data_IF_553241696871
#
_entry.id   IF_553241696871
#
_cell.length_a   1.000
_cell.length_b   1.000
_cell.length_c   1.000
_cell.angle_alpha   90.00
_cell.angle_beta   90.00
_cell.angle_gamma   90.00
#
_symmetry.space_group_name_H-M   'P 1'
#
loop_
_entity.id
_entity.type
_entity.pdbx_description
1 polymer ?
#
# COMPACT_ATOMS: atom_id res chain seq x y z
N UNK A 1 26.95 27.70 -6.05
CA UNK A 1 26.14 26.61 -6.29
C UNK A 1 26.10 25.75 -5.04
N UNK A 2 25.81 25.71 -3.30
CA UNK A 2 26.37 24.85 -2.15
C UNK A 2 25.78 24.06 -2.54
N UNK A 3 26.29 22.66 -2.73
CA UNK A 3 26.44 21.16 -2.55
C UNK A 3 26.19 21.14 -1.12
N UNK A 4 24.72 21.35 -0.41
CA UNK A 4 25.24 20.60 0.96
C UNK A 4 24.98 18.93 0.95
N UNK A 5 26.44 18.78 1.12
CA UNK A 5 26.88 17.04 1.69
C UNK A 5 26.04 17.52 2.74
N UNK A 6 24.84 16.80 2.98
CA UNK A 6 24.66 16.42 4.60
C UNK A 6 25.63 15.39 4.78
N UNK A 7 26.47 15.64 5.88
CA UNK A 7 27.62 14.44 6.34
C UNK A 7 26.54 13.94 7.45
N UNK A 8 26.31 12.83 7.04
CA UNK A 8 25.37 11.46 7.86
C UNK A 8 26.30 11.48 9.22
N UNK A 9 27.69 12.01 9.17
CA UNK A 9 28.80 11.24 10.17
C UNK A 9 28.16 12.16 11.62
N UNK A 10 27.49 13.05 11.60
CA UNK A 10 27.27 14.20 13.14
C UNK A 10 25.89 13.08 13.73
N UNK A 11 24.94 12.51 12.85
CA UNK A 11 23.77 11.43 13.59
C UNK A 11 24.32 10.37 14.49
N UNK A 12 25.33 9.69 13.20
CA UNK A 12 25.56 8.42 13.79
C UNK A 12 26.48 8.64 15.43
N UNK A 13 27.19 9.53 15.53
CA UNK A 13 28.11 10.08 16.66
C UNK A 13 27.43 10.20 17.63
N UNK A 14 26.37 11.18 17.74
CA UNK A 14 25.27 11.47 18.45
C UNK A 14 24.43 10.11 19.29
N UNK A 15 23.85 9.53 18.01
CA UNK A 15 22.92 8.60 18.53
C UNK A 15 23.39 6.86 18.45
N UNK A 16 24.26 7.21 18.14
CA UNK A 16 25.02 5.35 18.40
C UNK A 16 24.49 4.56 17.30
N UNK A 17 23.66 4.98 16.43
CA UNK A 17 23.24 4.13 15.79
C UNK A 17 23.61 3.96 13.92
N UNK A 18 24.08 2.72 13.36
CA UNK A 18 24.68 2.43 12.77
C UNK A 18 24.04 2.17 11.49
N UNK A 19 24.41 3.01 10.21
CA UNK A 19 23.76 2.31 9.31
C UNK A 19 23.96 1.62 8.28
N UNK A 20 22.78 0.68 7.98
CA UNK A 20 23.24 -0.76 7.39
C UNK A 20 23.23 -0.28 6.13
N UNK A 21 24.36 -0.10 4.83
CA UNK A 21 24.51 -0.25 3.65
C UNK A 21 23.55 -0.69 2.50
N UNK A 22 23.28 -2.30 2.65
CA UNK A 22 23.04 -3.03 2.14
C UNK A 22 21.22 -2.81 2.27
N UNK A 23 20.87 -1.74 3.06
CA UNK A 23 19.25 -1.50 3.20
C UNK A 23 19.25 -0.42 2.51
N UNK A 24 20.05 0.53 2.21
CA UNK A 24 19.95 1.71 1.84
C UNK A 24 19.63 1.54 0.03
N UNK A 25 18.48 2.28 -0.23
CA UNK A 25 17.95 2.23 -1.31
C UNK A 25 18.27 3.52 -2.10
N UNK A 26 18.25 3.74 -2.99
CA UNK A 26 18.09 5.39 -3.70
C UNK A 26 17.36 5.04 -5.08
N UNK A 27 16.08 5.81 -4.69
CA UNK A 27 14.97 6.42 -5.46
C UNK A 27 15.20 7.85 -6.57
N UNK A 28 14.92 7.39 -7.99
CA UNK A 28 15.29 8.97 -8.49
C UNK A 28 13.63 9.37 -8.98
N UNK A 29 13.18 10.45 -8.48
CA UNK A 29 12.09 10.94 -8.69
C UNK A 29 12.42 12.11 -9.78
N UNK A 30 11.76 11.89 -11.26
CA UNK A 30 12.19 13.31 -12.04
C UNK A 30 11.34 12.86 -12.91
N UNK A 31 10.76 13.71 -13.77
CA UNK A 31 10.06 14.46 -14.94
C UNK A 31 11.43 14.60 -15.73
N UNK A 32 12.41 14.93 -15.82
CA UNK A 32 13.45 15.65 -16.47
C UNK A 32 13.79 14.10 -16.84
N UNK A 33 14.36 14.22 -18.71
CA UNK A 33 14.79 12.78 -19.35
C UNK A 33 16.49 13.18 -19.37
N UNK A 34 16.95 14.06 -18.31
CA UNK A 34 18.18 13.93 -17.68
C UNK A 34 19.06 12.91 -17.49
N UNK A 35 20.36 12.27 -18.45
CA UNK A 35 20.78 11.07 -18.29
C UNK A 35 21.93 11.06 -17.15
N UNK A 36 22.24 12.26 -16.90
CA UNK A 36 23.00 12.38 -15.86
C UNK A 36 22.77 11.84 -14.61
N UNK A 37 22.87 10.48 -14.32
CA UNK A 37 22.99 9.85 -12.70
C UNK A 37 23.59 10.16 -11.76
N UNK A 38 23.34 10.98 -11.14
CA UNK A 38 24.70 11.23 -10.19
C UNK A 38 24.31 9.99 -8.80
N UNK A 39 26.03 9.76 -8.63
CA UNK A 39 26.30 8.28 -7.71
C UNK A 39 26.34 8.89 -5.92
N UNK A 40 25.56 8.05 -5.13
CA UNK A 40 25.77 8.36 -4.17
C UNK A 40 26.54 7.16 -3.21
N UNK A 41 27.05 7.31 -2.60
CA UNK A 41 27.36 7.03 -1.68
C UNK A 41 28.01 6.70 -0.24
N UNK A 42 27.57 5.47 0.51
CA UNK A 42 27.78 5.83 1.90
C UNK A 42 28.25 4.65 2.36
N UNK A 43 30.03 4.63 2.68
CA UNK A 43 30.64 3.14 2.92
C UNK A 43 30.22 2.17 1.76
N UNK A 44 29.17 2.34 0.64
CA UNK A 44 29.53 1.59 -0.34
C UNK A 44 28.10 2.30 -1.54
N UNK A 45 28.19 1.40 -2.66
CA UNK A 45 27.46 2.08 -3.67
C UNK A 45 26.04 1.27 -3.32
N UNK A 46 24.87 2.44 -3.64
CA UNK A 46 23.40 2.57 -3.04
C UNK A 46 22.86 1.64 -3.95
N UNK A 47 21.77 0.95 -3.97
CA UNK A 47 20.92 0.31 -5.29
C UNK A 47 20.07 1.43 -5.31
N UNK A 48 20.11 1.40 -6.89
CA UNK A 48 19.00 2.42 -7.79
C UNK A 48 17.85 1.36 -7.61
N UNK A 49 16.79 1.88 -7.40
CA UNK A 49 15.30 1.39 -7.59
C UNK A 49 14.40 2.18 -8.02
N UNK A 50 13.09 1.90 -9.40
CA UNK A 50 12.49 2.53 -9.50
C UNK A 50 11.20 2.24 -8.68
N UNK A 51 11.12 1.48 -7.61
CA UNK A 51 9.89 1.50 -6.81
C UNK A 51 10.30 0.79 -5.35
N UNK A 52 10.24 1.48 -4.26
CA UNK A 52 11.11 0.83 -3.12
C UNK A 52 9.11 0.82 -2.02
N UNK A 53 9.49 0.18 -0.83
CA UNK A 53 8.44 -0.09 0.09
C UNK A 53 8.54 0.74 0.87
N UNK A 54 7.90 1.51 1.51
CA UNK A 54 8.19 2.60 2.92
C UNK A 54 7.52 2.18 3.90
N UNK A 55 7.47 2.06 5.13
CA UNK A 55 6.39 2.09 5.84
C UNK A 55 4.78 0.99 5.64
N UNK A 56 4.88 0.34 4.46
CA UNK A 56 4.31 -0.33 4.29
C UNK A 56 3.30 0.10 2.95
N UNK A 57 3.63 1.15 2.34
CA UNK A 57 3.52 2.15 0.95
C UNK A 57 4.88 1.95 0.12
N UNK A 58 4.04 1.40 -0.80
CA UNK A 58 4.62 1.23 -2.31
C UNK A 58 4.84 2.40 -3.14
N UNK A 59 6.32 3.38 -3.23
CA UNK A 59 6.40 4.18 -3.80
C UNK A 59 6.83 4.10 -4.89
N UNK A 60 6.54 4.63 -6.01
CA UNK A 60 6.64 4.66 -7.32
C UNK A 60 7.89 6.04 -7.92
N UNK A 61 8.74 5.46 -8.79
CA UNK A 61 9.91 6.65 -9.31
C UNK A 61 8.92 7.89 -9.99
N UNK A 62 7.78 7.73 -10.49
CA UNK A 62 6.93 8.46 -11.42
C UNK A 62 5.66 8.63 -10.49
N UNK A 63 5.58 8.96 -9.35
CA UNK A 63 4.78 8.99 -8.02
C UNK A 63 3.28 8.24 -8.30
N UNK A 64 3.35 7.42 -9.10
CA UNK A 64 2.23 6.71 -9.39
C UNK A 64 1.61 5.98 -8.65
N UNK A 65 0.30 5.93 -7.71
CA UNK A 65 0.00 4.89 -6.64
C UNK A 65 -1.06 3.68 -7.38
N UNK A 66 -1.37 3.28 -8.63
CA UNK A 66 -1.80 2.29 -9.29
C UNK A 66 -0.81 1.06 -8.72
N UNK A 67 0.36 0.79 -8.46
CA UNK A 67 1.05 -0.80 -8.26
C UNK A 67 0.77 -0.73 -6.33
N UNK A 68 0.58 0.03 -5.38
CA UNK A 68 0.12 0.39 -3.93
C UNK A 68 -1.29 0.17 -4.15
N UNK A 69 -2.30 0.77 -4.78
CA UNK A 69 -3.45 0.21 -4.63
C UNK A 69 -3.98 -1.20 -5.20
N UNK A 70 -3.21 -1.30 -6.20
CA UNK A 70 -3.30 -2.61 -6.69
C UNK A 70 -2.91 -3.87 -5.79
N UNK A 71 -1.78 -4.06 -5.30
CA UNK A 71 -1.76 -4.49 -3.65
C UNK A 71 -2.17 -4.64 -2.71
N UNK A 72 -2.70 -3.39 -2.46
CA UNK A 72 -4.19 -3.48 -1.24
C UNK A 72 -5.09 -3.78 -1.63
N UNK A 73 -5.66 -3.29 -2.93
CA UNK A 73 -6.78 -4.08 -3.48
C UNK A 73 -6.89 -5.88 -3.19
N UNK A 74 -5.74 -6.18 -4.30
CA UNK A 74 -5.43 -7.78 -3.98
C UNK A 74 -5.50 -8.64 -2.65
N UNK A 75 -4.96 -7.68 -1.21
CA UNK A 75 -4.21 -8.25 -0.28
C UNK A 75 -6.06 -8.34 0.45
N UNK A 76 -6.99 -7.13 0.20
CA UNK A 76 -8.25 -7.17 0.69
C UNK A 76 -9.08 -8.00 0.61
N UNK A 77 -8.98 -8.37 -0.69
CA UNK A 77 -10.13 -9.37 -1.77
C UNK A 77 -9.25 -10.77 -1.18
N UNK A 78 -7.93 -10.93 -1.03
CA UNK A 78 -7.86 -12.46 0.02
C UNK A 78 -8.78 -12.33 1.21
N UNK A 79 -8.42 -11.77 2.31
CA UNK A 79 -8.78 -11.52 3.07
C UNK A 79 -10.57 -11.44 3.36
N UNK A 80 -10.80 -10.94 2.62
CA UNK A 80 -12.27 -11.05 1.96
C UNK A 80 -13.04 -12.33 1.87
N UNK A 81 -12.10 -13.08 0.78
CA UNK A 81 -12.75 -13.99 0.58
C UNK A 81 -12.36 -15.29 1.71
N UNK A 82 -11.38 -15.06 2.45
CA UNK A 82 -11.22 -16.20 3.89
C UNK A 82 -12.38 -15.98 4.87
N UNK A 83 -13.00 -14.47 4.94
CA UNK A 83 -14.07 -14.57 5.38
C UNK A 83 -15.18 -14.61 5.27
N UNK A 84 -15.75 -14.59 3.73
CA UNK A 84 -16.56 -15.35 2.65
C UNK A 84 -16.50 -16.74 2.88
N UNK A 85 -15.82 -17.33 3.01
CA UNK A 85 -15.05 -19.48 3.24
C UNK A 85 -15.60 -19.63 4.83
N UNK A 86 -15.06 -18.93 5.77
CA UNK A 86 -14.72 -19.45 6.95
C UNK A 86 -15.82 -19.09 7.85
N UNK A 87 -16.96 -18.24 7.50
CA UNK A 87 -17.84 -17.61 8.06
C UNK A 87 -19.51 -18.64 7.04
N UNK A 88 -19.73 -19.94 7.46
CA UNK A 88 -20.53 -20.28 6.52
C UNK A 88 -22.10 -19.62 7.12
N UNK A 89 -21.84 -18.82 8.23
CA UNK A 89 -22.89 -18.16 8.89
C UNK A 89 -23.75 -17.30 8.01
N UNK A 90 -25.07 -17.43 7.49
CA UNK A 90 -25.91 -16.02 7.43
C UNK A 90 -25.95 -15.14 7.83
N UNK A 91 -24.92 -14.57 9.00
CA UNK A 91 -25.31 -13.65 9.84
C UNK A 91 -24.57 -12.61 9.57
N UNK A 92 -25.49 -11.37 8.87
CA UNK A 92 -24.76 -10.37 8.57
C UNK A 92 -24.03 -9.44 9.05
N UNK A 93 -24.37 -9.46 10.59
CA UNK A 93 -24.00 -8.38 11.50
C UNK A 93 -22.50 -8.97 11.83
N UNK A 94 -22.51 -10.61 12.07
CA UNK A 94 -21.09 -11.10 12.13
C UNK A 94 -20.02 -10.54 11.11
N UNK A 95 -20.49 -10.57 9.66
CA UNK A 95 -19.61 -10.63 8.95
C UNK A 95 -19.52 -9.39 8.04
N UNK A 96 -20.44 -8.23 8.93
CA UNK A 96 -20.16 -6.40 8.80
C UNK A 96 -19.32 -5.77 9.81
N UNK A 97 -18.90 -6.63 10.93
CA UNK A 97 -17.96 -6.65 12.07
C UNK A 97 -16.75 -7.26 11.55
N UNK A 98 -16.50 -8.02 10.65
CA UNK A 98 -15.05 -8.36 10.21
C UNK A 98 -14.97 -7.77 9.33
N UNK A 99 -15.78 -7.47 7.94
CA UNK A 99 -15.24 -6.67 7.27
C UNK A 99 -14.62 -4.86 7.81
N UNK A 100 -15.41 -4.56 8.83
CA UNK A 100 -14.77 -3.54 9.37
C UNK A 100 -13.36 -3.64 10.19
N UNK A 101 -13.54 -4.61 10.70
CA UNK A 101 -11.91 -5.21 11.68
C UNK A 101 -10.95 -5.53 10.55
N UNK A 102 -10.76 -6.28 9.61
CA UNK A 102 -10.03 -6.86 9.12
C UNK A 102 -9.93 -6.61 7.33
N UNK A 103 -11.29 -6.14 6.74
CA UNK A 103 -11.14 -5.68 5.38
C UNK A 103 -10.77 -4.08 5.11
N UNK A 104 -11.50 -3.45 5.71
CA UNK A 104 -11.19 -1.83 5.60
C UNK A 104 -10.08 -1.41 6.48
N UNK A 105 -9.26 -2.00 7.74
CA UNK A 105 -8.25 -1.20 7.42
C UNK A 105 -6.74 -1.28 6.78
N UNK A 106 -7.39 -2.62 5.84
CA UNK A 106 -6.49 -2.64 4.87
C UNK A 106 -6.03 -1.62 3.71
N UNK A 107 -8.01 -1.36 3.71
CA UNK A 107 -7.91 -0.28 2.45
C UNK A 107 -7.82 1.16 2.37
N UNK A 108 -7.87 1.51 4.10
CA UNK A 108 -7.61 3.12 4.81
C UNK A 108 -6.04 2.99 5.35
N UNK A 109 -5.39 1.87 5.23
CA UNK A 109 -4.19 2.30 6.01
C UNK A 109 -3.03 3.68 5.06
N UNK A 110 -2.92 4.14 5.85
CA UNK A 110 -2.32 5.52 5.43
C UNK A 110 -2.58 6.22 4.12
N UNK A 111 -3.87 6.10 4.06
CA UNK A 111 -4.71 6.58 3.18
C UNK A 111 -4.28 8.34 2.74
N UNK A 112 -4.09 9.36 3.65
CA UNK A 112 -3.62 10.09 3.42
C UNK A 112 -2.62 10.66 2.43
N UNK A 113 -1.41 9.74 2.40
CA UNK A 113 -0.04 9.53 2.02
C UNK A 113 -0.49 9.16 0.41
N UNK A 114 -1.47 8.18 -0.17
CA UNK A 114 -1.13 7.41 -1.09
C UNK A 114 -2.91 7.92 -1.91
N UNK A 115 -3.69 8.74 -1.15
CA UNK A 115 -4.84 9.29 -1.84
C UNK A 115 -4.68 9.10 -3.44
N UNK A 116 -5.58 8.25 -4.29
CA UNK A 116 -5.47 7.92 -5.33
C UNK A 116 -6.16 8.97 -5.73
N UNK A 117 -6.03 9.48 -7.19
CA UNK A 117 -6.58 10.39 -8.24
C UNK A 117 -7.05 9.79 -9.52
N UNK A 118 -6.74 8.92 -9.57
CA UNK A 118 -7.10 8.22 -10.83
C UNK A 118 -8.43 7.15 -10.60
N UNK A 119 -9.32 7.47 -11.51
CA UNK A 119 -10.84 7.13 -11.40
C UNK A 119 -10.23 5.64 -11.11
N UNK A 120 -9.79 4.83 -12.33
CA UNK A 120 -9.37 3.43 -12.36
C UNK A 120 -8.45 3.02 -10.86
N UNK A 121 -7.85 3.41 -9.90
CA UNK A 121 -7.55 3.14 -8.82
C UNK A 121 -8.73 3.19 -7.67
N UNK A 122 -9.68 4.63 -7.66
CA UNK A 122 -10.78 5.06 -6.97
C UNK A 122 -11.86 3.70 -6.87
N UNK A 123 -12.02 3.20 -8.54
CA UNK A 123 -13.42 2.05 -8.80
C UNK A 123 -12.49 0.96 -8.77
N UNK A 124 -11.14 0.53 -8.19
CA UNK A 124 -10.83 -0.65 -8.18
C UNK A 124 -11.11 -0.99 -6.23
N UNK A 125 -11.03 -0.15 -6.28
CA UNK A 125 -10.96 -0.10 -4.13
C UNK A 125 -12.86 0.29 -3.87
N UNK A 126 -13.55 0.80 -4.80
CA UNK A 126 -15.11 0.98 -4.53
C UNK A 126 -15.19 -0.51 -4.49
N UNK A 127 -14.55 -1.23 -5.89
CA UNK A 127 -14.93 -2.69 -5.96
C UNK A 127 -15.28 -4.11 -5.15
N UNK A 128 -13.90 -3.80 -3.89
CA UNK A 128 -13.63 -4.27 -2.74
C UNK A 128 -15.09 -4.35 -1.90
N UNK A 129 -15.50 -2.52 -1.91
CA UNK A 129 -16.05 -2.49 -1.09
C UNK A 129 -17.73 -2.81 -1.05
N UNK A 130 -18.25 -2.43 -2.64
CA UNK A 130 -19.46 -3.30 -3.45
C UNK A 130 -19.36 -4.69 -2.87
N UNK A 131 -18.48 -5.28 -3.55
CA UNK A 131 -18.49 -6.72 -3.31
C UNK A 131 -18.76 -7.63 -2.02
N UNK A 132 -18.27 -6.34 -0.60
CA UNK A 132 -18.54 -6.73 0.73
C UNK A 132 -20.01 -6.64 0.65
N UNK A 133 -20.47 -5.61 0.08
CA UNK A 133 -21.78 -5.10 0.49
C UNK A 133 -23.11 -6.12 -0.30
N UNK A 134 -22.51 -6.83 -0.86
CA UNK A 134 -23.46 -7.69 -2.39
C UNK A 134 -23.27 -8.97 -0.92
N UNK A 135 -22.44 -9.60 -0.50
CA UNK A 135 -22.49 -10.43 0.30
C UNK A 135 -23.07 -10.31 1.58
N UNK A 136 -23.24 -9.26 1.92
CA UNK A 136 -24.48 -9.18 2.76
C UNK A 136 -25.90 -8.94 2.16
N UNK A 137 -25.84 -8.61 0.95
CA UNK A 137 -27.24 -8.36 0.32
C UNK A 137 -28.13 -9.38 0.17
N UNK A 138 -27.13 -10.03 -1.14
CA UNK A 138 -27.84 -11.46 -2.09
C UNK A 138 -27.98 -12.83 -0.99
N UNK A 139 -27.40 -12.95 0.33
CA UNK A 139 -27.99 -14.00 0.86
C UNK A 139 -29.35 -13.66 2.14
N UNK A 140 -29.81 -12.85 1.65
CA UNK A 140 -31.01 -12.29 2.40
C UNK A 140 -32.07 -12.51 1.30
N UNK A 141 -32.09 -12.76 0.44
CA UNK A 141 -33.23 -12.80 -0.99
C UNK A 141 -33.70 -14.70 -1.30
N UNK A 142 -32.39 -15.10 -0.92
CA UNK A 142 -32.26 -17.00 -1.09
C UNK A 142 -33.43 -17.29 -0.06
N UNK A 143 -33.37 -16.37 0.70
CA UNK A 143 -34.50 -17.28 2.24
C UNK A 143 -35.94 -16.85 1.88
N UNK A 144 -36.42 -15.96 1.16
CA UNK A 144 -37.81 -15.66 0.57
C UNK A 144 -38.34 -16.14 -0.03
N UNK A 145 -37.62 -17.35 -0.79
CA UNK A 145 -38.31 -18.25 -2.48
C UNK A 145 -38.42 -19.63 -1.72
N UNK A 146 -37.96 -19.66 -0.23
CA UNK A 146 -38.16 -20.97 0.30
C UNK A 146 -39.34 -21.14 1.22
N UNK A 147 -39.95 -20.37 1.57
CA UNK A 147 -41.78 -20.46 2.28
C UNK A 147 -42.81 -19.83 1.38
#
# INVERSE_FOLDING_TARGET
MLDRVFSVDVTHLLWQMNFNPDKCEVMRITHRKDKTKPIYSLGGQFRSVENTKDLGVTISSDLSWGKHVFATVNKANIVLGIIKRSIGTNNRDVFSQLYKSLVRPILEYAAPVWSPYLIKDIVALEKVQRGAQFATCCKAETWRNEL
#
